data_IF_453384887567
#
_entry.id   IF_453384887567
#
_cell.length_a   1.000
_cell.length_b   1.000
_cell.length_c   1.000
_cell.angle_alpha   90.00
_cell.angle_beta   90.00
_cell.angle_gamma   90.00
#
_symmetry.space_group_name_H-M   'P 1'
#
loop_
_entity.id
_entity.type
_entity.pdbx_description
1 polymer ?
#
# COMPACT_ATOMS: atom_id res chain seq x y z
N UNK A 1 -19.88 46.23 -11.60
CA UNK A 1 -19.83 44.81 -11.83
C UNK A 1 -19.45 43.67 -10.72
N UNK A 2 -18.37 44.35 -10.08
CA UNK A 2 -17.73 43.91 -8.30
C UNK A 2 -18.83 43.79 -7.43
N UNK A 3 -20.03 43.90 -7.47
CA UNK A 3 -21.03 43.96 -6.07
C UNK A 3 -21.49 41.94 -6.15
N UNK A 4 -21.87 42.07 -7.31
CA UNK A 4 -22.77 40.63 -8.01
C UNK A 4 -21.57 39.58 -8.24
N UNK A 5 -20.04 39.95 -8.31
CA UNK A 5 -18.96 39.11 -8.18
C UNK A 5 -18.83 38.32 -7.07
N UNK A 6 -18.72 39.58 -5.70
CA UNK A 6 -18.38 39.05 -4.65
C UNK A 6 -19.04 38.54 -3.76
N UNK A 7 -20.90 38.67 -4.52
CA UNK A 7 -21.94 36.80 -3.72
C UNK A 7 -21.62 36.04 -4.19
N UNK A 8 -21.37 36.12 -5.44
CA UNK A 8 -21.42 34.82 -6.11
C UNK A 8 -19.75 33.95 -5.67
N UNK A 9 -18.85 34.77 -5.18
CA UNK A 9 -17.91 34.01 -4.64
C UNK A 9 -18.28 33.61 -3.04
N UNK A 10 -18.61 34.54 -2.11
CA UNK A 10 -19.45 33.98 -0.96
C UNK A 10 -20.36 32.97 -1.03
N UNK A 11 -21.27 32.80 -1.91
CA UNK A 11 -22.04 31.58 -2.19
C UNK A 11 -21.34 30.32 -2.41
N UNK A 12 -20.54 30.47 -3.43
CA UNK A 12 -19.61 29.08 -3.43
C UNK A 12 -18.86 28.72 -2.45
N UNK A 13 -18.16 29.68 -1.45
CA UNK A 13 -17.43 29.39 -0.48
C UNK A 13 -18.00 29.21 0.58
N UNK A 14 -19.47 29.25 0.51
CA UNK A 14 -20.60 29.03 1.75
C UNK A 14 -20.59 27.56 1.53
N UNK A 15 -21.23 26.95 0.12
CA UNK A 15 -21.68 25.71 -0.55
C UNK A 15 -20.14 24.48 -0.22
N UNK A 16 -18.99 25.44 -0.34
CA UNK A 16 -17.62 24.46 -0.23
C UNK A 16 -17.54 24.32 1.07
N UNK A 17 -18.34 25.21 2.26
CA UNK A 17 -18.10 25.09 3.60
C UNK A 17 -18.92 23.88 4.25
N UNK A 18 -19.92 23.59 3.40
CA UNK A 18 -21.44 23.20 3.70
C UNK A 18 -21.21 21.84 3.11
N UNK A 19 -20.40 21.27 2.37
CA UNK A 19 -19.88 20.44 1.51
C UNK A 19 -18.44 19.41 2.29
N UNK A 20 -18.04 19.93 3.11
CA UNK A 20 -17.20 19.76 3.95
C UNK A 20 -17.39 19.12 5.57
N UNK A 21 -18.22 17.66 4.62
CA UNK A 21 -18.47 17.29 5.79
C UNK A 21 -17.27 16.91 6.12
N UNK A 22 -16.67 16.47 7.84
CA UNK A 22 -15.47 16.36 8.61
C UNK A 22 -15.33 15.16 7.85
N UNK A 23 -14.48 14.38 6.94
CA UNK A 23 -13.92 13.36 7.02
C UNK A 23 -12.88 12.91 8.26
N UNK A 24 -14.37 12.57 9.75
CA UNK A 24 -13.60 12.23 10.96
C UNK A 24 -12.75 10.24 10.06
N UNK A 25 -11.75 10.70 9.00
CA UNK A 25 -10.79 9.97 9.34
C UNK A 25 -9.79 9.79 10.41
N UNK A 26 -10.05 9.31 11.53
CA UNK A 26 -9.56 8.94 13.07
C UNK A 26 -8.26 8.21 11.97
N UNK A 27 -6.78 8.87 12.86
CA UNK A 27 -5.50 7.89 12.24
C UNK A 27 -5.35 6.43 13.17
N UNK A 28 -6.45 5.74 13.53
CA UNK A 28 -6.61 4.60 14.54
C UNK A 28 -6.31 3.77 13.23
N UNK A 29 -7.29 3.75 11.74
CA UNK A 29 -7.23 2.53 10.77
C UNK A 29 -6.15 2.54 10.80
N UNK A 30 -5.15 3.84 9.42
CA UNK A 30 -4.00 3.46 9.39
C UNK A 30 -2.69 2.89 11.10
N UNK A 31 -3.13 3.55 11.82
CA UNK A 31 -1.95 2.50 13.02
C UNK A 31 -2.38 1.39 13.44
N UNK A 32 -3.63 1.02 13.02
CA UNK A 32 -4.07 -0.83 12.66
C UNK A 32 -3.39 -1.39 12.01
N UNK A 33 -3.31 -0.67 10.52
CA UNK A 33 -2.86 -1.32 9.89
C UNK A 33 -1.28 -1.27 9.54
N UNK A 34 -0.98 -0.44 10.26
CA UNK A 34 0.75 -0.68 10.52
C UNK A 34 1.17 -1.24 11.19
N UNK A 35 0.18 -1.98 12.22
CA UNK A 35 0.53 -3.63 13.11
C UNK A 35 0.94 -4.27 12.53
N UNK A 36 -0.14 -4.50 11.42
CA UNK A 36 0.14 -5.76 10.37
C UNK A 36 1.62 -5.64 9.70
N UNK A 37 1.62 -4.41 9.08
CA UNK A 37 3.07 -4.48 8.57
C UNK A 37 4.32 -4.58 8.80
N UNK A 38 4.04 -4.30 10.24
CA UNK A 38 5.26 -4.44 11.24
C UNK A 38 5.71 -6.40 11.71
N UNK A 39 4.64 -7.11 10.90
CA UNK A 39 5.24 -8.25 11.17
C UNK A 39 5.44 -8.97 9.69
N UNK A 40 5.35 -8.05 8.95
CA UNK A 40 6.13 -8.69 7.32
C UNK A 40 7.53 -8.08 7.37
N UNK A 41 8.53 -9.03 8.12
CA UNK A 41 9.67 -8.74 8.35
C UNK A 41 11.06 -9.48 7.37
N UNK A 42 11.49 -8.46 6.58
CA UNK A 42 12.33 -9.28 5.77
C UNK A 42 13.37 -9.59 5.59
N UNK A 43 13.86 -11.10 6.02
CA UNK A 43 15.35 -11.70 6.24
C UNK A 43 16.50 -10.88 5.37
N UNK A 44 17.41 -10.26 6.49
CA UNK A 44 18.67 -9.29 6.51
C UNK A 44 19.53 -10.45 5.85
N UNK A 45 19.84 -11.45 6.13
CA UNK A 45 20.93 -12.30 5.31
C UNK A 45 21.06 -12.65 3.95
N UNK A 46 19.68 -12.08 3.20
CA UNK A 46 19.75 -12.39 1.69
C UNK A 46 20.26 -10.69 1.34
N UNK A 47 20.27 -11.54 -0.49
CA UNK A 47 21.14 -10.26 -0.52
C UNK A 47 20.54 -8.42 -1.00
N UNK A 48 21.34 -7.60 -0.34
CA UNK A 48 20.84 -6.21 -0.52
C UNK A 48 20.17 -5.61 -1.20
N UNK A 49 20.45 -6.34 -3.08
CA UNK A 49 19.91 -5.51 -3.92
C UNK A 49 18.50 -5.86 -3.81
N UNK A 50 18.38 -7.33 -4.00
CA UNK A 50 16.88 -8.05 -3.76
C UNK A 50 16.69 -6.91 -2.34
N UNK A 51 16.41 -7.22 -1.76
CA UNK A 51 15.84 -6.30 -0.24
C UNK A 51 15.71 -4.96 -0.38
N UNK A 52 16.24 -4.08 -1.06
CA UNK A 52 16.32 -2.72 -1.74
C UNK A 52 14.81 -3.04 -2.35
N UNK A 53 15.01 -3.54 -3.58
CA UNK A 53 13.46 -3.84 -4.49
C UNK A 53 12.60 -4.53 -3.52
N UNK A 54 12.58 -5.70 -2.72
CA UNK A 54 11.33 -6.17 -1.78
C UNK A 54 10.74 -4.80 -1.08
N UNK A 55 11.63 -4.00 -0.41
CA UNK A 55 11.03 -3.36 0.46
C UNK A 55 10.92 -2.15 -0.52
N UNK A 56 11.19 -1.35 -1.26
CA UNK A 56 10.47 -0.82 -2.41
C UNK A 56 9.29 -1.54 -2.84
N UNK A 57 9.34 -2.53 -3.36
CA UNK A 57 7.51 -2.99 -3.51
C UNK A 57 6.65 -2.96 -2.76
N UNK A 58 7.01 -3.65 -1.44
CA UNK A 58 6.03 -3.65 -0.33
C UNK A 58 5.61 -1.95 0.20
N UNK A 59 6.61 -1.22 -0.15
CA UNK A 59 6.34 0.01 0.43
C UNK A 59 5.38 1.32 -0.66
N UNK A 60 5.74 0.74 -1.93
CA UNK A 60 5.06 1.05 -2.58
C UNK A 60 3.55 1.01 -3.52
N UNK A 61 3.45 -0.47 -3.18
CA UNK A 61 2.77 -1.05 -3.75
C UNK A 61 1.66 -1.92 -3.52
N UNK A 62 1.43 -2.03 -2.12
CA UNK A 62 0.78 -2.61 -0.48
C UNK A 62 1.15 -1.42 0.35
N UNK A 63 1.84 -0.82 1.00
CA UNK A 63 1.60 -0.26 2.38
C UNK A 63 0.79 1.39 2.26
N UNK A 64 1.83 2.06 1.36
CA UNK A 64 1.00 3.30 0.72
C UNK A 64 0.25 3.30 0.26
N UNK A 65 -0.52 2.74 -0.73
CA UNK A 65 -2.01 2.67 -0.96
C UNK A 65 -2.62 1.88 0.11
N UNK A 66 -2.79 1.50 0.49
CA UNK A 66 -3.36 0.65 1.99
C UNK A 66 -3.73 1.98 2.64
N UNK A 67 -2.68 2.31 3.57
CA UNK A 67 -2.24 3.15 4.69
C UNK A 67 -3.24 4.86 3.78
N UNK A 68 -3.13 5.09 2.53
CA UNK A 68 -3.21 6.43 2.24
C UNK A 68 -5.35 6.51 1.78
N UNK A 69 -5.96 5.35 1.44
CA UNK A 69 -6.96 4.42 1.79
C UNK A 69 -7.66 4.73 3.39
N UNK A 70 -6.66 4.05 3.83
CA UNK A 70 -7.42 3.60 5.80
C UNK A 70 -7.45 5.30 6.11
N UNK A 71 -6.62 5.96 6.08
CA UNK A 71 -6.95 7.39 6.48
C UNK A 71 -7.96 8.30 6.34
N UNK A 72 -8.84 7.74 5.32
CA UNK A 72 -10.22 8.13 4.58
C UNK A 72 -11.40 7.42 5.12
N UNK A 73 -11.19 6.49 5.70
CA UNK A 73 -12.55 5.61 6.15
C UNK A 73 -12.83 6.47 7.38
N UNK A 74 -14.56 6.01 7.28
CA UNK A 74 -15.31 6.24 8.26
C UNK A 74 -14.98 6.02 9.86
N UNK A 75 -14.74 6.23 11.03
CA UNK A 75 -14.45 5.87 12.02
C UNK A 75 -15.24 4.75 12.68
N UNK A 76 -15.91 3.99 12.23
CA UNK A 76 -17.19 3.15 12.07
C UNK A 76 -16.74 1.78 11.62
N UNK A 77 -15.55 1.78 10.91
CA UNK A 77 -15.00 1.06 9.82
C UNK A 77 -14.88 0.40 10.51
N UNK A 78 -14.68 -1.48 10.65
CA UNK A 78 -14.13 -2.19 10.72
C UNK A 78 -13.22 -3.35 10.10
N UNK A 79 -11.94 -3.60 10.50
CA UNK A 79 -11.02 -4.28 10.16
C UNK A 79 -11.58 -5.78 10.17
N UNK A 80 -11.51 -6.82 9.19
CA UNK A 80 -11.25 -8.23 9.38
C UNK A 80 -9.83 -8.44 9.75
N UNK A 81 -9.33 -9.15 11.08
CA UNK A 81 -8.50 -9.53 11.19
C UNK A 81 -8.09 -10.72 10.71
N UNK A 82 -8.17 -11.67 10.44
CA UNK A 82 -8.22 -12.70 9.03
C UNK A 82 -7.85 -12.06 7.84
N UNK A 83 -8.74 -11.42 7.38
CA UNK A 83 -8.41 -10.46 6.01
C UNK A 83 -7.20 -9.98 5.96
N UNK A 84 -6.56 -9.15 7.13
CA UNK A 84 -5.47 -8.65 7.16
C UNK A 84 -4.26 -9.76 7.23
N UNK A 85 -4.24 -10.82 8.03
CA UNK A 85 -3.64 -11.92 8.78
C UNK A 85 -2.98 -12.81 6.62
N UNK A 86 -4.23 -13.12 5.99
CA UNK A 86 -4.36 -13.32 4.68
C UNK A 86 -3.78 -12.12 3.78
N UNK A 87 -3.66 -11.13 3.76
CA UNK A 87 -2.67 -9.99 3.54
C UNK A 87 -1.39 -9.82 3.82
N UNK A 88 -1.06 -10.26 4.84
CA UNK A 88 0.48 -10.70 5.52
C UNK A 88 0.99 -12.02 4.92
N UNK A 89 0.26 -13.03 4.74
CA UNK A 89 0.58 -14.06 3.96
C UNK A 89 1.24 -13.73 3.00
N UNK A 90 -0.09 -13.68 2.02
CA UNK A 90 0.06 -13.74 0.27
C UNK A 90 1.34 -12.33 0.51
N UNK A 91 1.35 -11.33 0.87
CA UNK A 91 2.71 -10.85 0.83
C UNK A 91 4.00 -11.25 1.04
N UNK A 92 3.83 -12.55 2.16
CA UNK A 92 5.30 -13.09 1.76
C UNK A 92 5.28 -14.42 0.85
N UNK A 93 4.68 -15.02 0.59
CA UNK A 93 4.47 -15.52 -0.57
C UNK A 93 4.88 -15.22 -2.04
N UNK A 94 4.49 -13.91 -2.46
CA UNK A 94 4.84 -12.83 -3.70
C UNK A 94 6.45 -13.11 -3.22
N UNK A 95 7.13 -12.43 -1.70
CA UNK A 95 7.99 -12.36 -1.49
C UNK A 95 8.76 -13.57 -2.06
N UNK A 96 8.64 -14.53 -1.16
CA UNK A 96 9.13 -16.05 -1.79
C UNK A 96 9.11 -16.95 -3.17
N UNK A 97 8.24 -16.11 -3.57
CA UNK A 97 8.04 -16.33 -4.73
C UNK A 97 9.25 -15.63 -6.35
N UNK A 98 9.03 -14.35 -5.62
CA UNK A 98 10.20 -13.41 -6.29
C UNK A 98 11.77 -13.46 -5.98
N UNK A 99 12.22 -14.37 -4.63
CA UNK A 99 13.20 -14.72 -4.23
C UNK A 99 13.59 -15.92 -5.47
N UNK A 100 12.92 -17.00 -5.56
CA UNK A 100 13.28 -18.13 -5.98
C UNK A 100 13.36 -17.45 -7.88
N UNK A 101 12.37 -16.60 -8.35
CA UNK A 101 13.12 -16.40 -9.77
C UNK A 101 14.44 -15.55 -9.68
N UNK A 102 14.41 -14.62 -8.90
CA UNK A 102 16.04 -13.73 -8.43
C UNK A 102 17.21 -14.69 -8.51
N UNK A 103 17.29 -16.12 -7.39
CA UNK A 103 18.20 -16.56 -7.62
C UNK A 103 18.14 -17.71 -8.88
N UNK A 104 16.96 -18.32 -9.38
CA UNK A 104 17.35 -18.64 -10.27
C UNK A 104 17.92 -17.88 -11.64
N UNK A 105 17.43 -16.77 -11.83
CA UNK A 105 18.04 -15.85 -12.90
C UNK A 105 19.31 -15.46 -12.55
N UNK A 106 19.91 -15.08 -10.97
CA UNK A 106 21.26 -15.59 -11.04
C UNK A 106 22.04 -16.06 -11.14
N UNK A 107 21.43 -17.29 -11.01
CA UNK A 107 22.37 -18.74 -11.28
C UNK A 107 23.69 -18.91 -12.09
N UNK A 108 23.43 -17.80 -13.15
CA UNK A 108 24.43 -17.73 -14.56
C UNK A 108 25.19 -16.70 -14.16
N UNK A 109 25.49 -15.76 -13.39
CA UNK A 109 25.77 -14.22 -13.06
C UNK A 109 26.56 -14.40 -12.03
N UNK A 110 28.11 -14.31 -12.02
CA UNK A 110 28.95 -13.90 -11.07
C UNK A 110 28.45 -13.50 -10.09
N UNK A 111 27.68 -12.11 -10.27
CA UNK A 111 26.71 -10.99 -9.37
C UNK A 111 25.75 -11.15 -9.26
N UNK A 112 25.02 -11.35 -8.27
CA UNK A 112 23.52 -10.89 -7.66
C UNK A 112 23.59 -9.32 -8.09
N UNK A 113 23.00 -9.40 -9.65
CA UNK A 113 22.62 -7.63 -9.66
C UNK A 113 21.28 -7.23 -10.09
N UNK A 114 21.18 -5.85 -10.39
CA UNK A 114 19.92 -5.56 -10.75
C UNK A 114 19.38 -6.20 -12.11
N UNK A 115 19.86 -6.93 -12.65
CA UNK A 115 19.73 -6.60 -13.96
C UNK A 115 18.90 -8.53 -14.03
N UNK A 116 19.27 -9.03 -12.70
CA UNK A 116 18.47 -10.26 -12.37
C UNK A 116 17.25 -9.77 -11.76
N UNK A 117 16.97 -9.14 -11.48
CA UNK A 117 15.57 -8.69 -11.14
C UNK A 117 14.55 -8.30 -12.15
N UNK A 118 15.25 -7.59 -13.11
CA UNK A 118 14.34 -7.12 -13.95
C UNK A 118 13.01 -8.75 -14.49
N UNK A 119 13.35 -9.55 -14.67
CA UNK A 119 12.66 -10.48 -14.74
C UNK A 119 11.41 -10.59 -13.91
N UNK A 120 11.52 -11.28 -12.97
CA UNK A 120 10.79 -11.08 -11.70
C UNK A 120 9.96 -9.71 -11.05
N UNK A 121 10.71 -8.57 -10.99
CA UNK A 121 10.39 -7.60 -10.53
C UNK A 121 8.81 -7.04 -11.13
N UNK A 122 8.29 -7.11 -12.58
CA UNK A 122 7.21 -6.34 -12.44
C UNK A 122 6.07 -7.42 -12.24
N UNK A 123 6.30 -8.71 -12.03
CA UNK A 123 5.43 -9.75 -11.85
C UNK A 123 5.13 -9.34 -10.45
N UNK A 124 6.29 -9.29 -9.44
CA UNK A 124 6.20 -9.32 -8.39
C UNK A 124 5.64 -8.06 -7.62
N UNK A 125 5.86 -6.67 -8.08
CA UNK A 125 5.24 -5.36 -8.00
C UNK A 125 3.91 -5.34 -8.49
N UNK A 126 2.76 -6.18 -9.48
CA UNK A 126 1.95 -6.30 -9.82
C UNK A 126 1.06 -7.10 -8.95
N UNK A 127 1.43 -8.03 -8.32
CA UNK A 127 1.40 -9.13 -7.37
C UNK A 127 0.61 -8.44 -6.46
N UNK A 128 1.71 -7.45 -5.42
CA UNK A 128 1.47 -6.53 -4.54
C UNK A 128 0.28 -5.52 -4.61
N UNK A 129 0.11 -5.02 -5.93
CA UNK A 129 -0.76 -3.91 -6.59
C UNK A 129 -1.95 -4.63 -6.23
N UNK A 130 -2.12 -5.73 -6.87
CA UNK A 130 -3.07 -6.76 -6.60
C UNK A 130 -3.92 -6.74 -5.05
N UNK A 131 -2.68 -7.29 -4.67
CA UNK A 131 -2.89 -7.99 -3.03
C UNK A 131 -3.36 -5.94 -2.31
N UNK A 132 -3.06 -5.13 -2.90
CA UNK A 132 -3.25 -3.94 -2.36
C UNK A 132 -5.22 -4.01 -2.08
N UNK A 133 -5.30 -3.96 -3.77
CA UNK A 133 -6.57 -4.11 -4.06
C UNK A 133 -7.55 -4.68 -2.96
N UNK A 134 -7.37 -6.10 -3.59
CA UNK A 134 -7.46 -7.16 -2.67
C UNK A 134 -8.24 -6.96 -0.92
N UNK A 135 -6.79 -6.57 -0.65
CA UNK A 135 -6.95 -5.81 1.13
C UNK A 135 -8.02 -4.84 1.22
N UNK A 136 -8.41 -3.76 0.46
CA UNK A 136 -9.18 -2.93 0.21
C UNK A 136 -10.88 -3.82 0.75
N UNK A 137 -11.00 -4.79 0.33
CA UNK A 137 -12.28 -5.55 0.85
C UNK A 137 -12.41 -6.05 2.17
N UNK A 138 -11.09 -5.96 3.18
CA UNK A 138 -11.11 -6.32 4.47
C UNK A 138 -11.85 -5.34 5.14
N UNK A 139 -11.82 -3.90 4.60
CA UNK A 139 -12.90 -2.85 4.89
C UNK A 139 -14.08 -2.63 5.00
N UNK A 140 -14.80 -3.79 4.11
CA UNK A 140 -16.24 -3.62 4.36
C UNK A 140 -16.85 -4.53 5.57
N UNK A 141 -17.86 -3.97 6.54
CA UNK A 141 -19.01 -4.56 7.07
C UNK A 141 -20.36 -4.32 6.26
#
# INVERSE_FOLDING_TARGET
MSIKLCWVLAALGLICLLQISPSEGTPSHSQQLLSYFKRMKLDKTKNRVYLDDVEYGLRTNLRRPLLQKALFLPKGTKFSSDCLNRMVDKARQHENKFYAQFTYACKKNAEYSSDCLDTGRPVYYRDLKKLAKETEQCWKL
#
